data_IF_319160733591
#
_entry.id   IF_319160733591
#
_cell.length_a   1.000
_cell.length_b   1.000
_cell.length_c   1.000
_cell.angle_alpha   90.00
_cell.angle_beta   90.00
_cell.angle_gamma   90.00
#
_symmetry.space_group_name_H-M   'P 1'
#
loop_
_entity.id
_entity.type
_entity.pdbx_description
1 polymer ?
#
# COMPACT_ATOMS: atom_id res chain seq x y z
N UNK A 1 -6.96 -2.36 20.08
CA UNK A 1 -5.92 -3.16 18.89
C UNK A 1 -6.56 -2.28 17.72
N UNK A 2 -5.39 -1.63 16.82
CA UNK A 2 -5.36 -1.61 15.13
C UNK A 2 -5.76 -2.79 14.74
N UNK A 3 -7.24 -3.15 14.16
CA UNK A 3 -7.48 -4.16 13.56
C UNK A 3 -6.74 -3.95 12.31
N UNK A 4 -5.90 -4.67 11.41
CA UNK A 4 -5.15 -4.85 10.49
C UNK A 4 -6.19 -4.82 9.32
N UNK A 5 -6.49 -3.75 8.21
CA UNK A 5 -7.47 -4.22 7.16
C UNK A 5 -7.15 -4.76 6.10
N UNK A 6 -7.62 -6.11 5.48
CA UNK A 6 -6.94 -6.78 4.63
C UNK A 6 -7.80 -7.16 3.56
N UNK A 7 -7.96 -6.86 2.23
CA UNK A 7 -8.40 -6.84 1.14
C UNK A 7 -8.04 -7.69 -0.31
N UNK A 8 -8.80 -8.18 -0.38
CA UNK A 8 -8.36 -8.69 -1.73
C UNK A 8 -9.40 -8.43 -3.16
N UNK A 9 -8.91 -8.78 -4.23
CA UNK A 9 -9.56 -8.60 -5.64
C UNK A 9 -10.29 -9.84 -5.99
N UNK A 10 -11.53 -10.20 -5.89
CA UNK A 10 -12.15 -11.16 -6.70
C UNK A 10 -13.11 -10.96 -7.57
N UNK A 11 -13.31 -11.73 -8.29
CA UNK A 11 -13.30 -12.16 -9.89
C UNK A 11 -14.62 -13.18 -10.08
N UNK A 12 -15.86 -12.48 -10.31
CA UNK A 12 -16.78 -14.26 -10.32
C UNK A 12 -17.63 -13.40 -11.36
N UNK A 13 -18.54 -14.19 -11.48
CA UNK A 13 -19.63 -14.36 -12.42
C UNK A 13 -21.34 -13.71 -11.79
N UNK A 14 -21.21 -12.60 -11.54
CA UNK A 14 -22.61 -12.34 -10.74
C UNK A 14 -23.90 -13.06 -10.96
N UNK A 15 -24.65 -14.18 -9.65
CA UNK A 15 -25.17 -15.17 -9.64
C UNK A 15 -27.20 -14.72 -10.52
N UNK A 16 -26.97 -13.26 -9.90
CA UNK A 16 -28.19 -12.39 -10.11
C UNK A 16 -27.90 -11.77 -11.52
N UNK A 17 -27.04 -10.83 -11.79
CA UNK A 17 -26.93 -10.22 -13.29
C UNK A 17 -26.62 -11.13 -14.29
N UNK A 18 -26.06 -12.06 -13.99
CA UNK A 18 -25.02 -12.95 -15.02
C UNK A 18 -23.80 -12.51 -15.85
N UNK A 19 -23.51 -11.13 -15.30
CA UNK A 19 -22.14 -10.16 -16.12
C UNK A 19 -21.13 -10.72 -14.92
N UNK A 20 -19.87 -11.15 -15.84
CA UNK A 20 -18.47 -11.35 -14.71
C UNK A 20 -18.65 -9.59 -14.29
N UNK A 21 -18.20 -9.78 -13.00
CA UNK A 21 -17.54 -8.26 -12.14
C UNK A 21 -16.15 -9.35 -11.44
N UNK A 22 -15.71 -7.74 -10.99
CA UNK A 22 -14.40 -7.72 -10.47
C UNK A 22 -14.76 -6.85 -9.02
N UNK A 23 -14.99 -7.24 -7.54
CA UNK A 23 -15.10 -6.33 -6.34
C UNK A 23 -13.81 -6.53 -5.58
N UNK A 24 -13.44 -5.38 -4.84
CA UNK A 24 -12.76 -5.64 -3.65
C UNK A 24 -13.61 -6.01 -2.78
N UNK A 25 -12.82 -7.06 -1.71
CA UNK A 25 -13.56 -7.47 -0.75
C UNK A 25 -13.12 -7.01 0.22
N UNK A 26 -13.32 -7.24 1.48
CA UNK A 26 -12.37 -7.05 3.04
C UNK A 26 -12.49 -8.47 3.25
N UNK A 27 -11.28 -8.87 3.66
CA UNK A 27 -11.19 -10.21 4.06
C UNK A 27 -10.43 -10.41 5.57
N UNK A 28 -10.62 -11.51 6.12
CA UNK A 28 -9.70 -11.65 7.85
C UNK A 28 -8.38 -11.69 7.58
N UNK A 29 -8.16 -10.95 8.60
CA UNK A 29 -6.06 -10.95 8.58
C UNK A 29 -5.72 -12.36 8.70
N UNK A 30 -4.58 -13.00 7.74
CA UNK A 30 -3.88 -14.23 8.25
C UNK A 30 -3.61 -14.44 9.69
N UNK A 31 -3.75 -15.20 10.58
CA UNK A 31 -3.31 -15.83 11.71
C UNK A 31 -1.74 -15.72 11.54
N UNK A 32 -0.78 -15.02 12.36
CA UNK A 32 0.59 -15.29 12.27
C UNK A 32 0.93 -15.62 14.03
N UNK A 33 0.11 -16.30 14.63
CA UNK A 33 0.25 -16.77 15.84
C UNK A 33 0.92 -18.22 15.31
N UNK A 34 0.90 -19.45 14.17
CA UNK A 34 1.41 -20.33 13.59
C UNK A 34 2.64 -20.48 13.80
N UNK A 35 3.57 -21.28 14.13
CA UNK A 35 5.31 -21.60 13.89
C UNK A 35 5.16 -21.78 12.52
N UNK A 36 4.42 -22.22 10.97
CA UNK A 36 4.69 -22.57 9.66
C UNK A 36 3.49 -21.55 9.12
N UNK A 37 4.12 -21.05 8.34
CA UNK A 37 3.56 -20.28 7.42
C UNK A 37 2.19 -21.03 6.44
N UNK A 38 2.50 -22.50 6.27
CA UNK A 38 1.19 -23.15 6.01
C UNK A 38 0.05 -23.41 6.66
N UNK A 39 0.37 -22.99 7.83
CA UNK A 39 -0.61 -23.16 9.24
C UNK A 39 -1.40 -21.71 9.66
N UNK A 40 -1.01 -20.58 8.76
CA UNK A 40 -1.71 -19.46 9.08
C UNK A 40 -2.68 -19.46 8.48
N UNK A 41 -3.21 -19.74 8.60
CA UNK A 41 -4.74 -19.58 8.15
C UNK A 41 -6.09 -18.82 8.94
N UNK A 42 -6.87 -18.01 8.73
CA UNK A 42 -7.85 -17.23 9.07
C UNK A 42 -9.42 -17.47 8.23
N UNK A 43 -10.47 -18.01 8.91
CA UNK A 43 -11.68 -18.04 8.38
C UNK A 43 -12.18 -16.82 8.88
N UNK A 44 -13.68 -16.25 8.04
CA UNK A 44 -14.43 -15.24 8.28
C UNK A 44 -15.18 -15.04 7.51
N UNK A 45 -16.65 -14.52 8.32
CA UNK A 45 -17.60 -14.00 7.05
C UNK A 45 -17.14 -12.95 6.38
N UNK A 46 -17.55 -12.42 4.92
CA UNK A 46 -17.32 -11.36 4.13
C UNK A 46 -18.47 -11.31 3.37
N UNK A 47 -18.66 -9.93 2.30
CA UNK A 47 -19.93 -9.10 2.23
C UNK A 47 -18.89 -9.33 0.58
N UNK A 48 -19.45 -9.41 -0.18
CA UNK A 48 -19.01 -9.73 -1.27
C UNK A 48 -20.17 -8.77 -2.28
N UNK A 49 -20.09 -7.30 -2.64
CA UNK A 49 -21.12 -6.79 -3.20
C UNK A 49 -20.61 -6.77 -5.05
N UNK A 50 -21.74 -7.03 -5.71
CA UNK A 50 -21.57 -6.69 -7.28
C UNK A 50 -21.70 -5.58 -7.46
N UNK A 51 -20.60 -4.67 -8.20
CA UNK A 51 -20.79 -3.04 -8.66
C UNK A 51 -21.27 -3.37 -9.75
N UNK A 52 -22.26 -4.08 -10.30
CA UNK A 52 -22.97 -3.82 -11.48
C UNK A 52 -24.56 -3.57 -11.40
N UNK A 53 -25.07 -4.80 -10.48
CA UNK A 53 -26.48 -4.51 -9.87
C UNK A 53 -26.44 -4.61 -8.11
N UNK A 54 -25.54 -3.92 -7.42
CA UNK A 54 -25.46 -3.43 -5.85
C UNK A 54 -25.86 -4.15 -5.18
N UNK A 55 -26.20 -5.90 -5.60
CA UNK A 55 -26.47 -7.21 -4.82
C UNK A 55 -25.57 -7.54 -3.85
N UNK A 56 -25.60 -7.20 -2.60
CA UNK A 56 -24.58 -7.98 -1.49
C UNK A 56 -24.73 -9.39 -1.20
N UNK A 57 -23.83 -10.39 -1.54
CA UNK A 57 -23.81 -11.79 -1.05
C UNK A 57 -23.16 -12.13 0.22
N UNK A 58 -23.42 -12.62 1.04
CA UNK A 58 -22.68 -13.12 2.25
C UNK A 58 -22.04 -14.34 2.01
N UNK A 59 -20.68 -14.64 2.36
CA UNK A 59 -19.65 -15.80 2.11
C UNK A 59 -18.71 -16.15 3.18
N UNK A 60 -18.18 -17.09 3.04
CA UNK A 60 -16.65 -17.52 3.89
C UNK A 60 -15.73 -17.42 3.32
N UNK A 61 -14.68 -16.53 3.82
CA UNK A 61 -13.56 -16.28 3.20
C UNK A 61 -12.45 -17.45 4.10
N UNK A 62 -11.66 -17.97 3.33
CA UNK A 62 -10.38 -18.41 3.97
C UNK A 62 -9.41 -17.67 3.54
N UNK A 63 -8.17 -17.20 4.25
CA UNK A 63 -7.39 -16.75 3.96
C UNK A 63 -6.34 -16.98 4.48
N UNK A 64 -5.09 -17.17 3.89
CA UNK A 64 -3.68 -18.03 4.13
C UNK A 64 -2.64 -16.83 3.50
N UNK A 65 -1.69 -17.05 4.24
CA UNK A 65 -0.47 -16.29 3.48
C UNK A 65 -0.20 -15.77 1.84
N UNK A 66 -0.77 -17.54 1.39
CA UNK A 66 -0.50 -17.65 -0.22
C UNK A 66 -1.68 -17.38 -0.93
N UNK A 67 -2.89 -17.42 -0.86
CA UNK A 67 -3.97 -17.54 -1.25
C UNK A 67 -5.24 -17.39 -0.39
N UNK A 68 -6.70 -16.97 -1.26
CA UNK A 68 -7.74 -16.62 -0.80
C UNK A 68 -8.78 -17.30 -1.42
N UNK A 69 -9.71 -17.61 -0.55
CA UNK A 69 -10.67 -18.21 -1.12
C UNK A 69 -12.17 -17.94 -0.17
N UNK A 70 -12.50 -17.71 -1.64
CA UNK A 70 -14.27 -16.89 -1.16
C UNK A 70 -15.06 -18.37 -1.77
N UNK A 71 -16.12 -18.26 -0.80
CA UNK A 71 -17.29 -19.30 -1.24
C UNK A 71 -18.20 -18.18 -0.86
N UNK A 72 -20.17 -18.30 -1.61
CA UNK A 72 -20.39 -17.60 -1.41
C UNK A 72 -22.10 -18.61 -0.51
N UNK A 73 -22.92 -17.55 -0.06
CA UNK A 73 -23.64 -19.06 1.25
C UNK A 73 -24.64 -19.30 0.10
N UNK A 74 -25.49 -18.73 -0.39
CA UNK A 74 -26.44 -19.30 -0.96
C UNK A 74 -26.41 -19.30 -2.24
N UNK A 75 -25.20 -18.98 -2.97
CA UNK A 75 -24.83 -19.45 -4.06
C UNK A 75 -22.86 -20.30 -4.52
N UNK A 76 -23.14 -21.27 -3.72
CA UNK A 76 -21.55 -22.25 -3.86
C UNK A 76 -21.27 -22.93 -5.04
N UNK A 77 -22.21 -22.53 -5.79
CA UNK A 77 -21.60 -23.14 -6.95
C UNK A 77 -21.12 -21.88 -7.82
N UNK A 78 -20.55 -20.76 -7.33
CA UNK A 78 -20.27 -20.19 -8.12
C UNK A 78 -18.72 -19.89 -7.64
N UNK A 79 -17.67 -20.13 -8.89
CA UNK A 79 -16.68 -19.56 -8.57
C UNK A 79 -15.98 -18.26 -8.43
N UNK A 80 -15.31 -18.04 -7.42
CA UNK A 80 -15.15 -16.85 -7.11
C UNK A 80 -13.23 -16.77 -6.93
N UNK A 81 -12.84 -16.07 -7.87
CA UNK A 81 -11.47 -16.38 -8.45
C UNK A 81 -10.42 -14.93 -7.28
N UNK A 82 -10.42 -15.50 -6.52
CA UNK A 82 -9.76 -14.66 -5.09
C UNK A 82 -8.11 -14.31 -5.40
N UNK A 83 -7.61 -13.24 -5.32
CA UNK A 83 -6.01 -13.03 -5.29
C UNK A 83 -5.82 -13.19 -4.43
N UNK A 84 -4.78 -13.18 -3.88
CA UNK A 84 -4.03 -13.16 -3.00
C UNK A 84 -4.39 -11.75 -1.69
N UNK A 85 -4.82 -11.89 -0.75
CA UNK A 85 -5.18 -10.92 -0.04
C UNK A 85 -4.13 -10.08 0.59
N UNK A 86 -3.90 -8.79 0.72
CA UNK A 86 -3.02 -7.72 0.41
C UNK A 86 -3.04 -6.69 1.75
N UNK A 87 -2.58 -6.23 2.47
CA UNK A 87 -3.09 -5.33 3.57
C UNK A 87 -3.21 -4.02 3.03
N UNK A 88 -4.51 -3.55 3.34
CA UNK A 88 -5.15 -2.16 3.12
C UNK A 88 -4.96 -1.36 3.62
N UNK A 89 -3.62 -0.60 3.44
CA UNK A 89 -3.32 0.78 4.68
C UNK A 89 -4.98 1.18 5.20
N UNK A 90 -4.72 2.07 6.05
CA UNK A 90 -5.93 3.09 6.17
C UNK A 90 -5.75 3.96 5.69
N UNK A 91 -6.44 4.93 4.41
CA UNK A 91 -5.51 6.04 3.62
C UNK A 91 -5.23 7.13 4.42
N UNK A 92 -5.70 7.11 5.88
CA UNK A 92 -4.79 8.11 6.82
C UNK A 92 -3.46 8.24 7.08
N UNK A 93 -2.71 6.83 7.17
CA UNK A 93 -1.38 6.52 7.20
C UNK A 93 -0.65 7.06 6.30
N UNK A 94 -1.02 6.94 4.95
CA UNK A 94 0.40 7.16 3.69
C UNK A 94 -0.10 8.59 3.48
N UNK A 95 -1.44 9.44 4.08
CA UNK A 95 -1.28 10.68 3.38
C UNK A 95 -0.73 11.90 4.47
N UNK A 96 -0.29 11.74 5.44
CA UNK A 96 0.17 12.27 6.62
C UNK A 96 1.35 12.72 6.42
N UNK A 97 2.17 12.47 5.46
CA UNK A 97 3.44 13.22 4.94
C UNK A 97 3.21 14.67 4.64
N UNK A 98 3.60 14.97 5.54
CA UNK A 98 3.82 16.91 6.18
C UNK A 98 4.82 17.49 4.63
N UNK A 99 4.04 17.59 3.41
CA UNK A 99 5.04 17.71 2.16
C UNK A 99 5.08 19.02 2.45
N UNK A 100 6.25 19.61 2.36
CA UNK A 100 6.84 21.36 2.12
C UNK A 100 5.71 22.02 0.97
N UNK A 101 5.06 23.09 1.53
CA UNK A 101 4.09 23.91 0.47
C UNK A 101 5.71 24.90 -0.40
N UNK A 102 6.90 24.81 -0.30
CA UNK A 102 7.59 24.97 -0.71
C UNK A 102 8.57 24.56 -1.05
N UNK A 103 8.89 23.36 -2.10
CA UNK A 103 9.45 22.70 -1.88
C UNK A 103 11.01 22.51 -2.62
N UNK A 104 11.08 23.46 -3.80
CA UNK A 104 12.16 24.50 -3.86
C UNK A 104 13.33 25.35 -3.25
N UNK A 105 12.48 25.81 -2.33
CA UNK A 105 12.81 26.63 -1.19
C UNK A 105 13.54 26.13 0.02
N UNK A 106 13.17 24.78 0.19
CA UNK A 106 13.98 23.47 1.15
C UNK A 106 15.30 23.00 0.30
N UNK A 107 14.67 22.88 -0.91
CA UNK A 107 15.98 22.20 -1.55
C UNK A 107 17.18 23.18 -1.46
N UNK A 108 16.95 24.29 -2.28
CA UNK A 108 17.95 25.57 -2.29
C UNK A 108 18.63 25.46 -0.84
N UNK A 109 17.81 25.53 0.24
CA UNK A 109 18.78 25.65 1.74
C UNK A 109 19.62 24.61 1.38
N UNK A 110 19.17 23.63 1.61
CA UNK A 110 19.67 22.38 1.45
C UNK A 110 21.06 22.12 0.71
N UNK A 111 21.12 22.96 -0.55
CA UNK A 111 21.89 22.80 -1.64
C UNK A 111 23.49 24.13 -0.88
N UNK A 112 22.33 25.42 -0.70
CA UNK A 112 23.55 26.05 -0.12
C UNK A 112 24.71 25.42 0.86
N UNK A 113 23.78 24.56 1.92
CA UNK A 113 24.76 24.45 3.08
C UNK A 113 25.35 23.68 3.09
N UNK A 114 25.36 22.47 1.98
CA UNK A 114 26.13 21.97 1.63
C UNK A 114 26.75 22.09 0.77
N UNK A 115 27.00 22.97 0.20
CA UNK A 115 28.15 24.07 -0.90
C UNK A 115 28.90 24.66 0.52
N UNK A 116 28.27 25.28 1.26
CA UNK A 116 29.16 26.03 2.27
C UNK A 116 30.04 24.54 3.19
N UNK A 117 29.78 23.63 3.81
CA UNK A 117 30.52 22.38 4.07
C UNK A 117 31.57 21.59 3.00
N UNK A 118 31.40 21.74 1.74
CA UNK A 118 32.11 21.39 0.97
C UNK A 118 33.32 22.72 0.83
N UNK A 119 33.23 24.07 0.98
CA UNK A 119 34.00 24.59 1.17
C UNK A 119 34.53 24.73 2.47
N UNK A 120 34.20 24.66 3.39
CA UNK A 120 34.86 24.84 4.45
C UNK A 120 35.95 23.38 4.55
N UNK A 121 35.30 22.45 4.39
CA UNK A 121 35.83 20.75 4.48
C UNK A 121 36.35 19.90 3.49
N UNK A 122 35.49 20.61 2.38
CA UNK A 122 35.77 19.64 1.40
C UNK A 122 37.34 19.81 0.53
N UNK A 123 37.86 18.91 0.45
CA UNK A 123 39.09 18.92 -0.50
C UNK A 123 39.90 17.80 -0.48
N UNK A 124 41.37 18.06 -1.06
CA UNK A 124 41.84 17.16 -1.27
C UNK A 124 42.43 16.49 0.18
N UNK A 125 42.01 14.72 0.24
CA UNK A 125 42.56 14.16 1.68
C UNK A 125 40.99 13.89 2.01
N UNK A 126 39.59 14.79 2.00
CA UNK A 126 38.67 14.50 2.73
C UNK A 126 37.20 13.97 2.04
N UNK A 127 37.67 12.22 1.28
CA UNK A 127 36.97 11.57 0.24
C UNK A 127 35.35 11.59 1.12
N UNK A 128 35.68 10.75 2.40
CA UNK A 128 34.51 10.62 3.07
C UNK A 128 33.57 11.97 3.16
N UNK A 129 33.65 13.25 3.43
CA UNK A 129 33.06 14.30 3.55
C UNK A 129 32.77 14.56 2.09
N UNK A 130 33.35 14.49 0.89
CA UNK A 130 32.38 15.17 -0.02
C UNK A 130 31.70 13.71 -0.43
N UNK A 131 31.99 12.51 -0.14
CA UNK A 131 31.03 11.25 -0.59
C UNK A 131 29.72 11.50 0.34
N UNK A 132 29.72 11.89 1.62
CA UNK A 132 28.45 12.21 2.62
C UNK A 132 27.59 13.30 1.64
N UNK A 133 28.65 14.17 1.16
CA UNK A 133 27.60 15.47 1.12
C UNK A 133 27.34 15.26 -0.83
N UNK A 134 28.00 14.54 -0.79
CA UNK A 134 27.25 14.09 -2.45
C UNK A 134 26.17 13.49 -2.23
N UNK A 135 25.81 12.04 -1.69
CA UNK A 135 24.78 11.69 -1.40
C UNK A 135 23.81 11.81 -0.25
N UNK A 136 24.10 13.53 0.31
CA UNK A 136 22.92 14.00 0.84
C UNK A 136 22.57 14.74 -0.24
N UNK A 137 23.26 15.37 -1.39
CA UNK A 137 22.33 16.18 -2.34
C UNK A 137 21.53 15.18 -3.16
N UNK A 138 21.58 13.76 -3.43
CA UNK A 138 20.74 13.19 -4.11
C UNK A 138 19.62 13.20 -3.26
N UNK A 139 20.04 12.82 -1.96
CA UNK A 139 18.58 12.84 -1.19
C UNK A 139 17.42 14.16 -1.13
N UNK A 140 18.34 15.12 -1.09
CA UNK A 140 17.72 16.43 -0.86
C UNK A 140 16.77 16.95 -2.55
N UNK A 141 17.31 16.42 -3.83
CA UNK A 141 16.69 16.07 -4.86
C UNK A 141 15.67 14.95 -4.70
N UNK A 142 15.77 14.20 -4.02
CA UNK A 142 14.46 13.03 -4.14
C UNK A 142 13.36 13.24 -3.45
N UNK A 143 13.86 14.01 -2.27
CA UNK A 143 12.64 14.81 -1.68
C UNK A 143 12.18 15.80 -1.96
N UNK A 144 12.92 16.47 -2.31
CA UNK A 144 12.33 17.87 -3.73
C UNK A 144 11.32 17.49 -4.77
N UNK A 145 11.86 16.22 -5.39
CA UNK A 145 10.83 15.73 -6.58
C UNK A 145 10.16 15.03 -6.05
N UNK A 146 9.84 14.52 -5.03
CA UNK A 146 8.56 13.86 -4.44
C UNK A 146 8.01 14.74 -3.61
N UNK A 147 8.25 15.85 -3.33
CA UNK A 147 7.21 16.84 -2.57
C UNK A 147 6.55 17.73 -3.78
N UNK A 148 6.88 17.96 -4.93
CA UNK A 148 6.90 18.15 -5.85
C UNK A 148 5.70 17.50 -6.69
N UNK A 149 5.50 16.27 -6.56
CA UNK A 149 4.74 15.18 -7.58
C UNK A 149 3.65 15.46 -6.55
N UNK A 150 3.82 15.25 -5.10
CA UNK A 150 2.45 15.12 -4.10
C UNK A 150 1.82 15.86 -4.11
N UNK A 151 2.55 17.43 -4.29
CA UNK A 151 1.25 18.83 -4.45
C UNK A 151 0.94 18.95 -5.77
N UNK A 152 1.46 18.06 -6.81
CA UNK A 152 0.78 18.10 -7.59
C UNK A 152 -0.34 17.02 -8.56
N UNK A 153 -0.28 15.80 -7.95
CA UNK A 153 -0.84 14.76 -8.07
C UNK A 153 -2.13 14.51 -6.57
N UNK A 154 -2.00 15.42 -5.48
CA UNK A 154 -3.02 15.29 -4.15
C UNK A 154 -3.73 16.55 -4.27
N UNK A 155 -3.32 17.64 -4.90
CA UNK A 155 -3.91 18.76 -4.96
C UNK A 155 -5.28 18.69 -6.29
#
# INVERSE_FOLDING_TARGET
>A
MASHRFETTARFACPKCKRSVSATVEVPEPSFDTERASDTVSEGSVEVKCPKCETVFNGQCFNTVSSCEITLDDYGDTTVEAEIAQYAPDDEDWVDFDTSDHPEAVFNDSYHHTGDLLAEHGGEGAHLVNRMVFSHNIGALESYLSDTLINLAVC
#
